data_IF_157607236482
#
_entry.id   IF_157607236482
#
_cell.length_a   1.000
_cell.length_b   1.000
_cell.length_c   1.000
_cell.angle_alpha   90.00
_cell.angle_beta   90.00
_cell.angle_gamma   90.00
#
_symmetry.space_group_name_H-M   'P 1'
#
loop_
_entity.id
_entity.type
_entity.pdbx_description
1 polymer ?
#
# COMPACT_ATOMS: atom_id res chain seq x y z
N UNK A 1 28.81 -13.41 64.68
CA UNK A 1 29.04 -13.50 63.26
C UNK A 1 27.70 -13.56 62.12
N UNK A 2 27.06 -12.31 61.98
CA UNK A 2 26.05 -12.46 60.70
C UNK A 2 26.61 -12.12 59.44
N UNK A 3 26.38 -13.49 58.08
CA UNK A 3 26.72 -13.03 56.93
C UNK A 3 25.69 -12.87 56.51
N UNK A 4 25.61 -11.61 55.41
CA UNK A 4 25.05 -10.52 54.73
C UNK A 4 24.95 -10.89 53.24
N UNK A 5 23.75 -11.79 52.88
CA UNK A 5 23.39 -12.55 51.69
C UNK A 5 23.33 -11.31 50.80
N UNK A 6 23.95 -10.67 49.77
CA UNK A 6 23.87 -9.96 48.70
C UNK A 6 22.99 -10.58 47.54
N UNK A 7 21.79 -10.23 47.69
CA UNK A 7 20.34 -10.42 46.77
C UNK A 7 21.14 -9.95 45.56
N UNK A 8 21.74 -9.70 44.25
CA UNK A 8 22.61 -9.02 43.17
C UNK A 8 21.07 -9.36 41.93
N UNK A 9 19.93 -8.56 42.42
CA UNK A 9 18.87 -8.80 41.53
C UNK A 9 19.48 -7.89 39.65
N UNK A 10 20.00 -8.92 38.64
CA UNK A 10 20.22 -8.54 37.49
C UNK A 10 18.54 -8.31 36.61
N UNK A 11 18.50 -7.16 36.61
CA UNK A 11 17.62 -6.55 35.83
C UNK A 11 17.90 -6.58 34.54
N UNK A 12 17.19 -7.56 34.04
CA UNK A 12 17.51 -7.82 32.59
C UNK A 12 16.58 -7.23 31.49
N UNK A 13 17.02 -5.82 31.09
CA UNK A 13 16.45 -5.33 30.04
C UNK A 13 16.12 -5.72 28.71
N UNK A 14 15.28 -5.66 28.20
CA UNK A 14 14.32 -6.26 27.48
C UNK A 14 14.97 -5.38 26.13
N UNK A 15 15.64 -5.15 25.61
CA UNK A 15 15.43 -4.64 24.20
C UNK A 15 15.15 -5.09 23.11
N UNK A 16 13.72 -4.26 23.12
CA UNK A 16 12.59 -4.43 21.85
C UNK A 16 13.16 -3.93 21.07
N UNK A 17 13.88 -4.87 19.83
CA UNK A 17 14.10 -3.94 18.77
C UNK A 17 13.10 -3.84 17.45
N UNK A 18 12.17 -2.61 17.64
CA UNK A 18 11.20 -2.94 16.71
C UNK A 18 11.74 -2.65 15.49
N UNK A 19 11.91 -3.74 14.90
CA UNK A 19 11.76 -4.01 13.17
C UNK A 19 10.86 -2.79 12.79
N UNK A 20 11.80 -1.53 11.42
CA UNK A 20 10.47 -0.87 11.31
C UNK A 20 10.34 -1.34 9.68
N UNK A 21 9.09 -1.98 9.51
CA UNK A 21 8.26 -2.30 8.51
C UNK A 21 8.58 -1.14 7.22
N UNK A 22 9.55 -1.59 6.13
CA UNK A 22 9.75 -0.56 5.26
C UNK A 22 8.78 0.15 4.14
N UNK A 23 8.13 1.01 3.79
CA UNK A 23 7.54 1.76 3.13
C UNK A 23 8.22 0.99 1.24
N UNK A 24 7.59 0.13 0.82
CA UNK A 24 7.60 -0.31 -0.64
C UNK A 24 7.01 0.62 -1.69
N UNK A 25 7.48 1.15 -2.69
CA UNK A 25 6.74 1.98 -3.94
C UNK A 25 6.13 0.69 -5.12
N UNK A 26 5.31 1.07 -5.10
CA UNK A 26 4.50 -0.41 -6.49
C UNK A 26 4.08 0.40 -8.09
N UNK A 27 4.04 0.02 -9.08
CA UNK A 27 3.90 1.09 -10.08
C UNK A 27 3.12 0.53 -10.69
N UNK A 28 1.73 1.14 -11.27
CA UNK A 28 0.55 0.19 -12.19
C UNK A 28 0.74 1.17 -13.68
N UNK A 29 1.02 0.30 -14.42
CA UNK A 29 1.03 1.34 -15.97
C UNK A 29 -0.47 1.17 -16.27
N UNK A 30 -0.89 2.64 -16.62
CA UNK A 30 -2.33 3.50 -17.03
C UNK A 30 -2.74 3.32 -18.24
N UNK A 31 -3.10 2.49 -19.09
CA UNK A 31 -3.28 2.31 -21.01
C UNK A 31 -2.08 1.94 -21.56
N UNK A 32 -2.17 2.68 -22.81
CA UNK A 32 -0.82 2.90 -23.65
C UNK A 32 -1.25 1.95 -24.72
N UNK A 33 -0.86 1.31 -25.14
CA UNK A 33 -1.61 0.67 -26.22
C UNK A 33 -2.90 -0.85 -26.18
N UNK A 34 -3.05 -0.36 -25.04
CA UNK A 34 -4.13 -1.60 -24.81
C UNK A 34 -5.08 -0.56 -23.38
N UNK A 35 -6.45 -0.88 -23.13
CA UNK A 35 -7.20 -0.07 -22.38
C UNK A 35 -7.21 -0.89 -20.63
N UNK A 36 -6.14 -1.27 -20.05
CA UNK A 36 -6.08 -1.90 -19.09
C UNK A 36 -5.17 -1.07 -18.01
N UNK A 37 -5.43 -1.66 -16.81
CA UNK A 37 -4.15 -1.61 -15.97
C UNK A 37 -2.88 -2.22 -15.57
N UNK A 38 -1.85 -2.15 -15.56
CA UNK A 38 -1.02 -3.23 -16.00
C UNK A 38 -0.12 -3.08 -14.47
N UNK A 39 0.38 -4.13 -13.50
CA UNK A 39 -0.24 -4.75 -13.29
C UNK A 39 -2.11 -4.90 -13.88
N UNK A 40 -2.99 -5.53 -13.43
CA UNK A 40 -4.27 -5.63 -13.03
C UNK A 40 -4.88 -6.22 -11.65
N UNK A 41 -4.07 -6.90 -11.15
CA UNK A 41 -3.89 -7.29 -9.83
C UNK A 41 -2.48 -7.16 -8.98
N UNK A 42 -2.88 -6.43 -8.32
CA UNK A 42 -1.64 -6.06 -6.80
C UNK A 42 -1.61 -6.95 -5.61
N UNK A 43 -0.74 -7.40 -5.08
CA UNK A 43 -0.58 -7.67 -3.61
C UNK A 43 0.17 -6.91 -3.10
N UNK A 44 0.51 -6.12 -1.52
CA UNK A 44 0.91 -5.15 -1.36
C UNK A 44 0.68 -5.72 0.57
N UNK A 45 1.63 -4.35 1.19
CA UNK A 45 1.66 -4.24 2.99
C UNK A 45 0.99 -3.13 3.23
N UNK A 46 0.19 -2.81 3.92
CA UNK A 46 -0.17 -1.85 4.86
C UNK A 46 0.68 -0.85 5.25
N UNK A 47 0.70 0.26 4.61
CA UNK A 47 1.91 1.52 4.94
C UNK A 47 2.63 1.48 3.14
N UNK A 48 2.52 1.00 2.21
CA UNK A 48 2.81 0.60 0.74
C UNK A 48 2.26 1.73 -0.34
N UNK A 49 3.30 2.12 -0.78
CA UNK A 49 2.72 2.80 -1.94
C UNK A 49 2.18 2.60 -3.02
N UNK A 50 1.23 2.70 -3.97
CA UNK A 50 1.28 2.61 -5.28
C UNK A 50 1.28 4.08 -6.36
N UNK A 51 1.77 3.98 -7.07
CA UNK A 51 1.97 4.91 -8.08
C UNK A 51 1.49 4.59 -9.42
N UNK A 52 0.34 5.18 -10.05
CA UNK A 52 -0.32 4.88 -10.97
C UNK A 52 0.43 6.04 -12.17
N UNK A 53 0.53 5.45 -13.39
CA UNK A 53 0.93 6.17 -14.72
C UNK A 53 0.93 6.55 -15.86
N UNK A 54 -0.27 7.38 -16.51
CA UNK A 54 -0.42 6.71 -17.70
C UNK A 54 0.15 6.98 -18.20
N UNK A 55 0.45 5.90 -19.44
CA UNK A 55 1.17 5.33 -20.76
C UNK A 55 0.37 5.72 -22.02
N UNK A 56 -0.61 6.50 -21.93
CA UNK A 56 -1.47 7.18 -23.01
C UNK A 56 -2.73 6.45 -23.17
N UNK A 57 -3.44 7.50 -23.65
CA UNK A 57 -5.20 7.03 -23.56
C UNK A 57 -5.79 8.42 -22.72
N UNK A 58 -7.26 8.10 -22.51
CA UNK A 58 -7.71 9.28 -21.80
C UNK A 58 -8.20 8.29 -20.95
N UNK A 59 -7.72 8.08 -19.50
CA UNK A 59 -7.80 7.51 -17.85
C UNK A 59 -7.98 8.03 -17.34
N UNK A 60 -8.81 7.76 -16.29
CA UNK A 60 -8.34 7.81 -14.66
C UNK A 60 -8.14 6.78 -14.08
N UNK A 61 -8.06 6.79 -12.59
CA UNK A 61 -8.41 5.14 -11.74
C UNK A 61 -9.22 5.48 -10.58
N UNK A 62 -10.40 5.27 -10.17
CA UNK A 62 -11.22 5.58 -9.05
C UNK A 62 -11.72 4.56 -8.11
N UNK A 63 -11.24 4.22 -6.75
CA UNK A 63 -11.86 3.24 -6.27
C UNK A 63 -13.14 2.66 -6.37
N UNK A 64 -13.66 1.76 -6.36
CA UNK A 64 -14.92 1.07 -6.11
C UNK A 64 -15.77 1.75 -5.24
N UNK A 65 -15.00 2.13 -3.92
CA UNK A 65 -16.08 2.34 -2.77
C UNK A 65 -15.82 4.22 -2.66
N UNK A 66 -15.13 4.88 -3.69
CA UNK A 66 -15.02 6.01 -3.75
C UNK A 66 -13.65 6.34 -2.69
N UNK A 67 -13.06 5.51 -2.05
CA UNK A 67 -11.84 6.45 -1.17
C UNK A 67 -10.67 6.99 -1.97
N UNK A 68 -10.78 6.79 -3.33
CA UNK A 68 -9.92 7.71 -4.09
C UNK A 68 -10.18 7.81 -5.83
N UNK A 69 -9.96 8.71 -5.94
CA UNK A 69 -10.12 9.22 -7.77
C UNK A 69 -9.05 9.95 -8.02
N UNK A 70 -8.30 9.63 -9.08
CA UNK A 70 -7.08 10.07 -9.86
C UNK A 70 -6.44 9.62 -10.73
N UNK A 71 -5.63 11.17 -11.20
CA UNK A 71 -5.13 11.38 -12.97
C UNK A 71 -3.96 12.19 -12.46
N UNK A 72 -4.25 13.27 -12.97
CA UNK A 72 -3.42 14.43 -12.47
C UNK A 72 -3.10 14.83 -10.66
N UNK A 73 -2.70 14.00 -9.58
CA UNK A 73 -3.33 13.93 -8.55
C UNK A 73 -4.63 13.18 -8.35
N UNK A 74 -4.70 13.39 -6.83
CA UNK A 74 -6.23 12.91 -6.41
C UNK A 74 -6.80 14.36 -6.06
N UNK A 75 -8.40 13.19 -6.15
CA UNK A 75 -9.31 14.52 -5.55
C UNK A 75 -9.32 14.28 -4.02
N UNK A 76 -9.31 16.18 -3.94
CA UNK A 76 -9.37 16.23 -1.98
C UNK A 76 -7.64 16.53 -1.94
N UNK A 77 -6.57 16.10 -2.60
CA UNK A 77 -4.99 16.00 -2.13
C UNK A 77 -4.11 16.35 -3.65
N UNK A 78 -4.53 17.84 -3.25
CA UNK A 78 -3.64 18.66 -4.52
C UNK A 78 -3.31 18.72 -5.80
N UNK A 79 -4.67 17.87 -6.03
CA UNK A 79 -4.80 17.47 -7.56
C UNK A 79 -6.13 17.20 -8.33
N UNK A 80 -6.79 16.90 -9.30
CA UNK A 80 -7.55 16.33 -9.68
C UNK A 80 -7.74 15.31 -10.59
N UNK A 81 -8.70 14.42 -10.40
CA UNK A 81 -8.75 12.87 -10.57
C UNK A 81 -9.88 12.71 -11.68
N UNK A 82 -9.82 13.57 -12.59
CA UNK A 82 -10.85 13.78 -14.11
C UNK A 82 -9.62 12.96 -15.02
N UNK A 83 -11.08 11.87 -16.09
CA UNK A 83 -9.85 11.42 -17.02
C UNK A 83 -9.01 12.22 -17.61
N UNK A 84 -8.10 11.72 -18.53
CA UNK A 84 -7.16 13.00 -18.79
C UNK A 84 -6.13 11.97 -19.85
N UNK A 85 -6.13 12.58 -21.04
CA UNK A 85 -4.74 11.94 -22.29
C UNK A 85 -3.34 12.76 -22.07
N UNK A 86 -3.27 13.42 -20.67
CA UNK A 86 -1.79 13.61 -20.42
C UNK A 86 -1.06 12.71 -19.94
N UNK A 87 0.59 12.88 -20.06
CA UNK A 87 1.43 11.81 -19.10
C UNK A 87 1.14 11.85 -17.59
N UNK A 88 -0.11 11.52 -16.66
CA UNK A 88 -0.02 11.87 -15.86
C UNK A 88 0.48 10.67 -14.74
N UNK A 89 0.61 11.51 -13.59
CA UNK A 89 1.34 10.59 -12.59
C UNK A 89 0.44 10.48 -10.87
N UNK A 90 -0.26 9.64 -10.51
CA UNK A 90 -0.26 9.93 -8.97
C UNK A 90 -0.03 8.64 -7.83
N UNK A 91 0.35 8.93 -6.67
CA UNK A 91 0.11 8.23 -6.13
C UNK A 91 -0.55 8.44 -4.55
N UNK A 92 -1.03 6.80 -4.14
CA UNK A 92 -1.64 6.45 -2.90
C UNK A 92 -0.85 5.74 -1.91
N UNK A 93 -1.16 5.99 -1.07
CA UNK A 93 -0.13 5.30 0.15
C UNK A 93 -1.58 4.03 0.97
N UNK A 94 -1.29 3.37 1.14
CA UNK A 94 -2.60 2.20 0.80
C UNK A 94 -2.26 1.98 3.13
N UNK A 95 -2.79 2.71 3.86
CA UNK A 95 -2.33 2.83 5.39
C UNK A 95 -3.09 1.35 6.03
N UNK A 96 -4.27 1.03 5.56
CA UNK A 96 -5.27 -0.02 5.92
C UNK A 96 -5.29 -1.10 5.37
N UNK A 97 -4.77 -2.24 5.92
CA UNK A 97 -5.32 -3.89 5.45
C UNK A 97 -6.95 -3.73 4.30
N UNK A 98 -6.81 -4.40 3.25
CA UNK A 98 -8.19 -4.69 3.11
C UNK A 98 -7.99 -4.89 1.42
N UNK A 99 -9.11 -5.12 0.47
CA UNK A 99 -9.25 -5.13 -1.17
C UNK A 99 -9.60 -4.43 -1.41
N UNK A 100 -9.25 -3.57 -2.34
CA UNK A 100 -9.50 -2.40 -3.26
C UNK A 100 -9.73 -2.42 -4.42
N UNK A 101 -10.76 -2.86 -4.97
CA UNK A 101 -10.91 -2.66 -6.59
C UNK A 101 -11.34 -0.94 -6.99
N UNK A 102 -10.64 -0.84 -8.40
CA UNK A 102 -10.75 0.21 -8.81
C UNK A 102 -10.76 0.11 -10.34
N UNK A 103 -11.56 1.48 -11.35
CA UNK A 103 -11.79 1.06 -12.69
C UNK A 103 -11.65 2.42 -13.36
N UNK A 104 -11.16 2.63 -14.91
CA UNK A 104 -11.59 3.99 -15.47
C UNK A 104 -12.64 4.09 -15.39
N UNK A 105 -13.14 5.49 -15.55
CA UNK A 105 -14.76 5.98 -15.55
C UNK A 105 -14.85 6.06 -17.16
N UNK A 106 -13.97 6.27 -17.62
CA UNK A 106 -14.28 6.00 -19.61
C UNK A 106 -14.54 4.65 -20.08
N UNK A 107 -13.62 4.01 -19.45
CA UNK A 107 -13.55 2.67 -20.42
C UNK A 107 -13.91 1.50 -19.32
N UNK A 108 -14.20 1.92 -17.94
CA UNK A 108 -15.09 0.38 -17.25
C UNK A 108 -15.77 1.09 -16.33
N UNK A 109 -16.36 -0.18 -15.55
CA UNK A 109 -16.85 0.35 -13.93
C UNK A 109 -16.59 -0.61 -12.88
N UNK A 110 -17.28 -0.60 -12.08
CA UNK A 110 -17.02 -1.63 -10.43
C UNK A 110 -17.17 -3.08 -10.82
N UNK A 111 -17.93 -3.74 -12.21
CA UNK A 111 -18.02 -4.60 -12.14
C UNK A 111 -17.04 -5.49 -14.03
N UNK A 112 -16.92 -4.68 -14.60
CA UNK A 112 -16.39 -4.81 -15.99
C UNK A 112 -15.73 -3.97 -16.73
N UNK A 113 -14.62 -4.34 -17.53
CA UNK A 113 -14.21 -3.23 -18.80
C UNK A 113 -12.47 -2.86 -18.12
N UNK A 114 -12.22 -1.96 -18.11
CA UNK A 114 -11.35 -1.67 -17.32
C UNK A 114 -10.90 -1.17 -16.01
N UNK A 115 -10.59 -2.22 -15.09
CA UNK A 115 -10.28 -2.31 -14.14
C UNK A 115 -8.95 -3.01 -13.49
N UNK A 116 -9.01 -2.91 -12.10
CA UNK A 116 -8.06 -3.41 -11.45
C UNK A 116 -8.39 -3.55 -9.65
N UNK A 117 -7.40 -4.15 -9.07
CA UNK A 117 -7.64 -4.92 -7.97
C UNK A 117 -6.19 -4.16 -6.89
N UNK A 118 -6.00 -3.94 -6.24
CA UNK A 118 -4.85 -3.83 -4.95
C UNK A 118 -5.71 -4.34 -3.43
N UNK A 119 -5.25 -6.01 -2.89
CA UNK A 119 -5.19 -6.66 -1.52
C UNK A 119 -3.94 -5.73 -1.06
N UNK A 120 -4.67 -5.17 -0.01
CA UNK A 120 -3.81 -4.79 1.12
C UNK A 120 -3.86 -6.14 2.32
N UNK A 121 -2.65 -6.45 2.36
CA UNK A 121 -1.90 -7.09 3.70
C UNK A 121 -1.46 -6.93 4.67
N UNK A 122 -2.06 -7.20 5.93
CA UNK A 122 -1.32 -6.66 7.54
C UNK A 122 -0.32 -6.64 7.50
N UNK A 123 0.96 -5.69 8.31
CA UNK A 123 2.07 -5.64 8.48
C UNK A 123 2.12 -6.75 9.40
N UNK A 124 3.22 -7.93 9.31
CA UNK A 124 2.95 -8.77 9.91
C UNK A 124 4.12 -8.46 11.00
N UNK A 125 3.78 -8.31 12.67
CA UNK A 125 4.64 -8.22 13.36
C UNK A 125 5.77 -8.81 13.60
N UNK A 126 7.18 -8.59 13.32
CA UNK A 126 8.32 -9.77 13.77
C UNK A 126 8.24 -9.82 14.70
N UNK A 127 7.09 -11.28 15.31
CA UNK A 127 7.71 -12.02 16.47
C UNK A 127 9.06 -12.77 15.95
N UNK A 128 10.02 -12.24 17.51
CA UNK A 128 11.00 -12.86 17.91
C UNK A 128 10.44 -14.34 18.68
N UNK A 129 11.10 -15.45 17.94
CA UNK A 129 10.76 -16.75 18.58
C UNK A 129 12.23 -16.69 19.54
N UNK A 130 11.52 -17.21 20.38
CA UNK A 130 12.50 -16.97 21.50
C UNK A 130 13.11 -18.70 21.35
N UNK A 131 14.76 -18.33 21.09
CA UNK A 131 15.59 -20.04 21.08
C UNK A 131 15.65 -20.32 22.32
N UNK A 132 14.99 -20.82 22.94
CA UNK A 132 15.44 -21.75 24.59
C UNK A 132 16.73 -22.60 23.56
N UNK A 133 17.53 -22.05 24.25
CA UNK A 133 18.55 -22.56 24.69
C UNK A 133 18.69 -23.68 25.23
N UNK A 134 18.64 -25.18 25.48
CA UNK A 134 18.60 -26.20 26.40
C UNK A 134 19.97 -26.25 26.92
#
# INVERSE_FOLDING_TARGET
MRAAVFNILIAFSLLVVSGFARAVGYIVNVGGTTTVFTPAMLTIVAGDTVTFINKGGNHNAVADDGSFRCARGCDGHGGNGNPSNSNWVASITFANPGSFGYFCEIHGTPTSGMRGSIIVQPTTPVQLQSFEVD
#
